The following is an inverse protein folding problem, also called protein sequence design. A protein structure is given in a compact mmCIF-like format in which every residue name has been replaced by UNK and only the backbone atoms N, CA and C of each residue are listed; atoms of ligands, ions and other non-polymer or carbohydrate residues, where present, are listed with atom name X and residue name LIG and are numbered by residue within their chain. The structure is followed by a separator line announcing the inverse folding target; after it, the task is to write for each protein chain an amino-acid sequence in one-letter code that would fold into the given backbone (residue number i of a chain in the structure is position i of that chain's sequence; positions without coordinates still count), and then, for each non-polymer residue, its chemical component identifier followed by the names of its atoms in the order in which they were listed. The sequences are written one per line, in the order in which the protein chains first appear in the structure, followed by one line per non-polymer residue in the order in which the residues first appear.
data_IF_237158466978
#
_entry.id   IF_237158466978
#
_cell.length_a   1.000
_cell.length_b   1.000
_cell.length_c   1.000
_cell.angle_alpha   90.00
_cell.angle_beta   90.00
_cell.angle_gamma   90.00
#
_symmetry.space_group_name_H-M   'P 1'
#
loop_
_entity.id
_entity.type
_entity.pdbx_description
1 polymer ?
#
# COMPACT_ATOMS: atom_id res chain seq x y z
N UNK A 1 16.99 -38.78 -4.32
CA UNK A 1 16.73 -36.81 -5.19
C UNK A 1 16.85 -35.80 -4.39
N UNK A 2 17.54 -35.55 -3.44
CA UNK A 2 17.79 -33.91 -2.85
C UNK A 2 18.21 -33.27 -4.00
N UNK A 3 18.90 -33.71 -4.81
CA UNK A 3 19.75 -32.16 -5.63
C UNK A 3 18.73 -31.62 -6.48
N UNK A 4 16.87 -31.84 -6.53
CA UNK A 4 16.04 -30.99 -7.70
C UNK A 4 15.49 -30.05 -6.24
N UNK A 5 15.94 -29.96 -5.14
CA UNK A 5 15.32 -28.71 -4.18
C UNK A 5 16.51 -27.28 -4.70
N UNK A 6 17.68 -27.19 -4.65
CA UNK A 6 18.83 -26.28 -4.88
C UNK A 6 18.12 -25.50 -6.09
N UNK A 7 17.66 -24.63 -5.70
CA UNK A 7 17.74 -23.37 -6.92
C UNK A 7 16.03 -23.13 -7.27
N UNK A 8 15.08 -23.24 -6.88
CA UNK A 8 13.73 -22.31 -7.25
C UNK A 8 13.87 -21.21 -6.48
N UNK A 9 14.02 -20.35 -6.71
CA UNK A 9 14.61 -19.16 -6.37
C UNK A 9 13.71 -18.38 -7.68
N UNK A 10 13.24 -17.09 -7.08
CA UNK A 10 12.23 -16.11 -7.76
C UNK A 10 13.37 -15.32 -8.78
N UNK A 11 12.78 -15.67 -9.65
CA UNK A 11 13.43 -14.55 -11.39
C UNK A 11 13.18 -13.83 -10.57
N UNK A 12 14.34 -12.51 -11.48
CA UNK A 12 13.90 -11.18 -11.45
C UNK A 12 12.84 -11.08 -12.21
N UNK A 13 11.91 -11.41 -13.45
CA UNK A 13 10.53 -11.33 -13.69
C UNK A 13 9.40 -11.27 -12.35
N UNK A 14 9.15 -12.44 -11.57
CA UNK A 14 8.84 -12.92 -10.50
C UNK A 14 8.89 -11.99 -9.60
N UNK A 15 9.77 -11.92 -9.19
CA UNK A 15 10.06 -10.77 -7.95
C UNK A 15 9.39 -9.14 -8.69
N UNK A 16 9.80 -8.69 -9.73
CA UNK A 16 8.93 -7.44 -10.72
C UNK A 16 7.31 -7.30 -10.71
N UNK A 17 7.05 -8.62 -11.06
CA UNK A 17 5.48 -9.28 -11.06
C UNK A 17 5.14 -8.90 -9.61
N UNK A 18 5.48 -9.55 -8.71
CA UNK A 18 5.25 -9.51 -7.69
C UNK A 18 5.26 -8.92 -6.89
N UNK A 19 6.06 -7.57 -7.22
CA UNK A 19 6.15 -6.52 -6.63
C UNK A 19 5.00 -5.58 -7.09
N UNK A 20 4.38 -5.59 -8.18
CA UNK A 20 3.24 -5.02 -8.37
C UNK A 20 2.05 -5.55 -7.71
N UNK A 21 2.04 -6.82 -7.83
CA UNK A 21 0.92 -7.50 -7.29
C UNK A 21 0.95 -6.84 -5.55
N UNK A 22 2.04 -6.92 -4.98
CA UNK A 22 2.07 -6.46 -3.44
C UNK A 22 1.43 -5.26 -3.78
N UNK A 23 2.38 -4.36 -4.23
CA UNK A 23 1.76 -2.41 -4.13
C UNK A 23 0.63 -2.33 -4.19
N UNK A 24 -0.27 -3.55 -5.23
CA UNK A 24 -1.54 -3.43 -5.42
C UNK A 24 -2.47 -3.50 -4.22
N UNK A 25 -2.00 -4.47 -3.42
CA UNK A 25 -2.61 -4.65 -1.85
C UNK A 25 -2.62 -3.34 -1.14
N UNK A 26 -0.77 -2.85 -1.24
CA UNK A 26 -0.88 -2.17 -0.16
C UNK A 26 -1.33 -0.89 -0.42
N UNK A 27 -1.50 -0.13 -1.59
CA UNK A 27 -2.58 0.67 -1.62
C UNK A 27 -4.12 0.77 -2.00
N UNK A 28 -4.02 -0.35 -1.47
CA UNK A 28 -6.06 -0.71 -1.27
C UNK A 28 -6.56 -0.22 -0.13
N UNK A 29 -7.95 0.35 -0.10
CA UNK A 29 -8.65 1.07 1.00
C UNK A 29 -9.07 -0.22 2.00
N UNK A 30 -8.94 -1.50 1.68
CA UNK A 30 -8.99 -2.63 2.24
C UNK A 30 -7.71 -2.71 3.60
N UNK A 31 -6.53 -2.04 3.35
CA UNK A 31 -5.97 -2.29 4.48
C UNK A 31 -6.42 -1.71 5.69
N UNK A 32 -5.82 -2.67 6.69
CA UNK A 32 -6.45 -1.94 8.07
C UNK A 32 -5.13 -1.41 8.90
N UNK A 33 -4.27 -2.16 8.68
CA UNK A 33 -2.86 -2.05 9.20
C UNK A 33 -1.89 -1.88 8.68
N UNK A 34 -0.63 -1.22 8.47
CA UNK A 34 0.61 -1.12 7.47
C UNK A 34 1.91 -1.96 8.49
N UNK A 35 1.65 -1.75 9.95
CA UNK A 35 2.67 -2.14 10.85
C UNK A 35 3.17 -3.52 10.80
N UNK A 36 4.45 -3.85 10.70
CA UNK A 36 5.18 -5.22 10.26
C UNK A 36 4.05 -6.29 10.88
N UNK A 37 3.80 -5.98 12.05
CA UNK A 37 2.37 -6.58 12.95
C UNK A 37 1.16 -6.94 12.75
N UNK A 38 0.85 -6.23 11.51
CA UNK A 38 -0.46 -5.74 10.79
C UNK A 38 -0.89 -6.71 9.86
N UNK A 39 -2.23 -6.85 9.87
CA UNK A 39 -3.04 -7.85 8.83
C UNK A 39 -2.36 -8.15 7.66
N UNK A 40 -1.85 -6.68 6.90
CA UNK A 40 -1.23 -6.50 5.73
C UNK A 40 -0.17 -7.86 5.02
N UNK A 41 0.31 -8.58 5.55
CA UNK A 41 1.10 -9.67 5.27
C UNK A 41 0.40 -11.11 4.87
N UNK A 42 -0.30 -10.97 6.00
CA UNK A 42 -1.52 -11.99 5.83
C UNK A 42 -2.72 -12.26 4.53
N UNK A 43 -3.09 -10.61 4.52
CA UNK A 43 -3.86 -10.15 3.54
C UNK A 43 -3.31 -10.34 2.22
N UNK A 44 -2.53 -10.06 2.01
CA UNK A 44 -0.78 -10.47 0.75
C UNK A 44 -1.06 -11.80 0.55
N UNK A 45 -0.89 -12.35 1.55
CA UNK A 45 -0.38 -13.93 1.23
C UNK A 45 -1.70 -14.42 0.57
N UNK A 46 -3.17 -14.41 1.26
CA UNK A 46 -4.40 -14.64 0.84
C UNK A 46 -4.86 -14.26 -0.19
N UNK A 47 -4.29 -13.07 -0.39
CA UNK A 47 -4.76 -12.76 -2.34
C UNK A 47 -3.26 -13.29 -3.49
N UNK A 48 -2.39 -13.55 -2.83
CA UNK A 48 -1.51 -14.48 -3.70
C UNK A 48 -1.78 -15.95 -3.77
N UNK A 49 -2.33 -16.24 -2.93
CA UNK A 49 -3.07 -18.02 -2.93
C UNK A 49 -3.82 -17.95 -3.96
N UNK A 50 -4.90 -16.87 -3.91
CA UNK A 50 -5.92 -16.83 -5.13
C UNK A 50 -5.89 -16.16 -6.34
N UNK A 51 -4.24 -15.68 -6.64
CA UNK A 51 -4.20 -15.35 -7.63
C UNK A 51 -2.63 -15.17 -8.06
N UNK A 52 -2.07 -16.24 -7.96
CA UNK A 52 -0.69 -16.62 -7.76
C UNK A 52 -0.06 -16.57 -9.33
N UNK A 53 -0.88 -17.00 -10.72
CA UNK A 53 -0.50 -16.92 -11.60
C UNK A 53 -0.67 -15.69 -12.21
N UNK A 54 -1.18 -14.27 -11.75
CA UNK A 54 -0.73 -13.19 -12.13
C UNK A 54 1.02 -12.99 -11.73
N UNK A 55 1.66 -13.73 -11.24
CA UNK A 55 3.22 -13.49 -11.15
C UNK A 55 3.62 -14.40 -12.05
N UNK A 56 3.74 -15.50 -12.08
CA UNK A 56 3.69 -16.31 -13.35
C UNK A 56 3.32 -17.96 -12.95
N UNK A 57 3.53 -18.94 -13.79
CA UNK A 57 3.37 -20.48 -13.76
C UNK A 57 3.97 -20.85 -12.97
N UNK A 58 5.58 -20.56 -12.71
CA UNK A 58 6.54 -21.17 -12.30
C UNK A 58 5.99 -20.76 -10.34
N UNK A 59 5.76 -18.94 -10.46
CA UNK A 59 5.55 -18.65 -8.96
C UNK A 59 4.33 -19.54 -8.15
N UNK A 60 3.03 -19.88 -8.99
CA UNK A 60 2.20 -20.79 -8.62
C UNK A 60 2.36 -22.25 -7.96
N UNK A 61 3.44 -23.11 -8.67
CA UNK A 61 4.18 -24.04 -8.37
C UNK A 61 4.99 -23.86 -7.08
N UNK A 62 5.75 -22.52 -6.75
CA UNK A 62 6.72 -22.46 -5.57
C UNK A 62 5.65 -21.83 -4.35
N UNK A 63 4.64 -21.37 -4.57
CA UNK A 63 3.71 -20.80 -3.97
C UNK A 63 2.95 -22.16 -3.69
N UNK A 64 2.35 -23.22 -4.02
CA UNK A 64 2.10 -24.29 -3.19
C UNK A 64 2.63 -25.23 -2.64
N UNK A 65 4.09 -25.02 -2.84
CA UNK A 65 4.96 -25.69 -2.14
C UNK A 65 5.40 -25.30 -0.60
N UNK A 66 5.12 -25.12 0.39
CA UNK A 66 5.22 -25.18 1.84
C UNK A 66 6.18 -24.65 2.61
N UNK A 67 7.69 -25.34 2.02
CA UNK A 67 8.84 -25.10 1.90
C UNK A 67 8.98 -23.85 1.42
N UNK A 68 9.53 -24.04 0.14
CA UNK A 68 9.79 -22.95 -0.58
C UNK A 68 8.71 -21.32 -0.33
N UNK A 69 7.89 -21.70 -0.24
CA UNK A 69 7.02 -20.49 0.20
C UNK A 69 7.31 -19.87 1.58
N UNK A 70 7.73 -20.58 2.29
CA UNK A 70 8.40 -19.87 3.91
C UNK A 70 9.50 -19.64 3.31
N UNK A 71 10.52 -20.43 2.66
CA UNK A 71 12.17 -19.80 2.74
C UNK A 71 11.98 -18.74 1.35
N UNK A 72 10.98 -18.54 0.31
CA UNK A 72 11.27 -17.31 -0.53
C UNK A 72 10.39 -16.28 -0.62
N UNK A 73 9.38 -16.88 -0.46
CA UNK A 73 8.28 -15.82 -1.34
C UNK A 73 7.87 -15.39 0.11
N UNK A 74 7.92 -15.54 1.66
CA UNK A 74 7.60 -14.63 2.53
C UNK A 74 8.40 -13.46 2.71
N UNK A 75 9.74 -13.97 2.66
CA UNK A 75 10.77 -13.23 2.98
C UNK A 75 10.83 -11.83 1.93
N UNK A 76 10.70 -12.04 0.13
CA UNK A 76 10.40 -11.46 -0.43
C UNK A 76 9.06 -10.37 -0.39
N UNK A 77 7.69 -10.78 0.09
CA UNK A 77 6.88 -10.23 -0.21
C UNK A 77 7.61 -9.33 1.50
N UNK A 78 7.71 -9.66 2.91
CA UNK A 78 8.19 -8.98 3.69
C UNK A 78 9.27 -7.92 3.54
N UNK A 79 9.83 -8.40 2.47
CA UNK A 79 11.42 -7.10 1.85
C UNK A 79 10.48 -5.69 0.87
N UNK A 80 9.67 -6.69 -0.12
CA UNK A 80 8.95 -5.81 -0.34
C UNK A 80 7.90 -4.52 0.32
N UNK A 81 7.28 -5.47 1.15
CA UNK A 81 6.34 -4.71 2.08
C UNK A 81 6.90 -3.44 2.63
N UNK A 82 8.69 -3.94 3.40
CA UNK A 82 9.17 -2.64 4.17
C UNK A 82 9.60 -1.54 3.27
N UNK A 83 10.15 -2.03 2.29
CA UNK A 83 10.53 -1.15 0.71
C UNK A 83 9.40 -0.33 0.57
N UNK A 84 7.94 -0.51 0.41
CA UNK A 84 7.23 0.42 0.01
C UNK A 84 6.95 1.26 1.26
N UNK A 85 6.75 0.88 2.62
CA UNK A 85 6.67 1.40 4.04
C UNK A 85 7.67 2.76 3.50
N UNK A 86 9.38 2.50 3.36
CA UNK A 86 9.84 3.23 3.70
C UNK A 86 9.71 4.61 2.47
N UNK A 87 9.33 3.90 0.85
CA UNK A 87 8.63 4.85 -0.09
C UNK A 87 7.89 5.85 -0.07
N UNK A 88 6.65 5.27 0.42
CA UNK A 88 5.63 5.83 0.65
C UNK A 88 5.55 6.97 1.46
N UNK A 89 6.15 6.61 3.14
CA UNK A 89 6.40 7.49 3.73
C UNK A 89 7.06 8.63 3.51
N UNK A 90 8.21 8.24 2.68
CA UNK A 90 8.97 9.05 2.18
C UNK A 90 9.05 10.22 1.28
N UNK A 91 8.09 9.77 -0.17
CA UNK A 91 7.47 10.81 -1.14
C UNK A 91 6.00 11.42 -0.80
N UNK A 92 5.71 10.55 0.63
CA UNK A 92 4.46 11.75 1.20
C UNK A 92 5.00 12.67 2.16
N UNK A 93 6.40 12.36 2.68
CA UNK A 93 7.08 13.63 3.25
C UNK A 93 7.51 14.69 2.15
N UNK A 94 8.37 14.41 1.10
CA UNK A 94 8.60 15.16 -0.07
C UNK A 94 7.51 15.85 -0.55
N UNK A 95 6.43 15.39 -0.99
CA UNK A 95 5.56 15.83 -1.01
C UNK A 95 4.62 16.80 -0.44
N UNK A 96 4.92 17.28 0.40
CA UNK A 96 4.18 17.67 1.43
C UNK A 96 5.30 19.66 1.24
N UNK A 97 6.49 19.27 0.89
CA UNK A 97 6.81 20.68 0.48
C UNK A 97 7.81 21.57 1.58
N UNK A 98 7.81 20.39 2.73
CA UNK A 98 8.31 21.14 3.38
C UNK A 98 9.91 21.27 3.60
N UNK A 99 10.46 20.60 3.05
CA UNK A 99 11.87 20.37 3.41
C UNK A 99 12.31 21.49 1.95
N UNK A 100 13.82 22.03 2.31
CA UNK A 100 14.13 22.69 1.30
C UNK A 100 14.50 22.31 0.04
N UNK A 101 14.08 22.63 -1.11
CA UNK A 101 14.65 21.81 -2.33
C UNK A 101 13.25 21.38 -2.65
N UNK A 102 12.19 21.20 -1.91
CA UNK A 102 10.74 19.95 -2.14
C UNK A 102 9.57 21.01 -2.49
N UNK A 103 8.58 20.96 -3.39
CA UNK A 103 7.76 21.21 -3.65
C UNK A 103 6.34 20.64 -3.19
N UNK A 104 5.47 21.32 -3.17
CA UNK A 104 3.37 20.75 -2.58
C UNK A 104 3.68 19.96 -4.18
N UNK A 105 3.14 18.39 -3.57
CA UNK A 105 2.37 18.35 -4.77
C UNK A 105 1.24 17.50 -4.93
N UNK A 106 0.04 18.00 -5.95
CA UNK A 106 -1.37 17.49 -5.56
C UNK A 106 -1.48 15.90 -5.94
N UNK A 107 -2.88 15.25 -5.60
CA UNK A 107 -2.47 13.75 -5.02
C UNK A 107 -2.30 13.00 -6.90
N UNK A 108 -2.62 13.37 -7.94
CA UNK A 108 -2.45 12.98 -8.92
C UNK A 108 -0.75 12.54 -8.87
N UNK A 109 -0.04 13.98 -9.43
CA UNK A 109 1.61 13.68 -9.17
C UNK A 109 2.06 12.61 -8.29
N UNK A 110 1.48 12.82 -6.77
CA UNK A 110 1.93 12.00 -5.33
C UNK A 110 2.07 10.67 -5.89
N UNK A 111 0.68 10.34 -6.48
CA UNK A 111 0.52 9.01 -6.98
C UNK A 111 1.39 8.34 -8.06
N UNK A 112 1.27 9.18 -8.77
CA UNK A 112 1.91 8.74 -10.18
C UNK A 112 3.79 8.51 -9.36
N UNK A 113 4.25 9.42 -8.58
CA UNK A 113 5.72 8.95 -7.94
C UNK A 113 5.33 7.85 -7.15
N UNK A 114 4.18 7.69 -6.31
CA UNK A 114 4.19 6.53 -5.51
C UNK A 114 4.18 5.22 -6.05
N UNK A 115 3.20 5.20 -6.89
CA UNK A 115 2.97 3.78 -7.89
C UNK A 115 3.33 3.78 -9.25
N UNK A 116 4.87 4.49 -9.50
CA UNK A 116 5.75 4.46 -10.31
C UNK A 116 5.87 3.07 -10.98
N UNK A 117 5.35 2.07 -11.76
CA UNK A 117 6.40 0.90 -12.43
C UNK A 117 5.24 -0.44 -11.39
N UNK A 118 4.60 0.00 -10.86
CA UNK A 118 3.61 -1.11 -10.42
C UNK A 118 1.93 -0.82 -11.03
N UNK A 119 1.56 -0.33 -12.12
CA UNK A 119 0.56 -0.10 -12.70
C UNK A 119 -0.50 -0.51 -11.63
N UNK A 120 -0.92 0.51 -10.52
CA UNK A 120 -1.78 0.41 -9.46
C UNK A 120 -2.75 1.55 -9.63
N UNK A 121 -3.95 1.69 -10.77
CA UNK A 121 -4.60 2.33 -10.75
C UNK A 121 -5.16 3.22 -9.94
N UNK A 122 -5.35 4.94 -9.82
CA UNK A 122 -5.52 6.18 -9.48
C UNK A 122 -7.04 5.90 -9.21
N UNK A 123 -7.43 5.34 -8.31
CA UNK A 123 -8.85 5.51 -8.38
C UNK A 123 -9.37 6.43 -6.80
N UNK A 124 -10.44 6.88 -6.41
CA UNK A 124 -11.28 7.50 -5.37
C UNK A 124 -10.97 7.46 -4.38
N UNK A 125 -10.95 5.89 -3.85
CA UNK A 125 -10.92 5.49 -2.49
C UNK A 125 -9.47 5.20 -2.59
N UNK A 126 -8.63 5.36 -3.69
CA UNK A 126 -6.73 5.12 -3.11
C UNK A 126 -6.33 6.95 -2.88
N UNK A 127 -7.49 8.16 -4.04
CA UNK A 127 -7.10 9.25 -3.68
C UNK A 127 -7.11 9.73 -2.02
N UNK A 128 -8.77 9.39 -1.44
CA UNK A 128 -9.03 9.26 -0.24
C UNK A 128 -7.68 8.75 1.00
N UNK A 129 -7.69 7.47 0.60
CA UNK A 129 -6.25 6.68 1.33
C UNK A 129 -5.06 7.77 1.25
N UNK A 130 -4.49 8.53 0.50
CA UNK A 130 -2.96 8.65 0.34
C UNK A 130 -3.40 10.34 0.72
N UNK A 131 -4.52 11.18 0.85
CA UNK A 131 -5.06 11.89 1.78
C UNK A 131 -5.02 11.91 3.10
N UNK A 132 -5.55 10.76 3.84
CA UNK A 132 -5.71 10.23 4.62
C UNK A 132 -4.29 10.04 5.41
N UNK A 133 -3.02 9.32 4.71
CA UNK A 133 -1.76 9.08 4.90
C UNK A 133 -1.50 9.86 5.18
N UNK A 134 -1.43 12.05 4.48
CA UNK A 134 -0.61 12.57 4.39
C UNK A 134 -1.00 13.95 4.85
N UNK A 135 -2.84 13.81 5.69
CA UNK A 135 -3.12 14.40 7.12
C UNK A 135 -2.51 13.88 8.18
N UNK A 136 -1.90 11.99 8.55
CA UNK A 136 -1.40 11.79 9.47
C UNK A 136 -0.28 12.55 8.92
N UNK A 137 0.61 12.46 8.46
CA UNK A 137 1.70 13.15 8.26
C UNK A 137 2.09 14.66 8.59
N UNK A 138 0.84 15.28 8.49
CA UNK A 138 0.98 16.41 8.73
C UNK A 138 1.32 16.85 10.62
N UNK A 139 0.74 15.83 11.52
CA UNK A 139 0.39 15.79 12.27
C UNK A 139 1.77 14.92 13.19
N UNK A 140 2.13 13.99 12.46
CA UNK A 140 3.30 13.28 12.67
C UNK A 140 4.62 13.12 11.59
N UNK A 141 5.70 13.65 12.39
CA UNK A 141 6.99 13.42 11.65
C UNK A 141 7.34 12.20 10.72
N UNK A 142 7.44 11.70 9.22
CA UNK A 142 7.44 10.66 8.83
C UNK A 142 9.27 9.99 8.95
N UNK A 143 10.23 11.10 8.79
CA UNK A 143 11.26 11.79 8.71
C UNK A 143 11.60 12.06 10.61
N UNK A 144 12.65 11.83 11.27
CA UNK A 144 13.72 12.89 12.16
C UNK A 144 14.33 13.81 11.55
N UNK A 145 14.65 14.78 12.30
CA UNK A 145 15.16 15.91 11.50
C UNK A 145 16.82 15.71 10.75
N UNK A 146 17.07 14.48 11.45
CA UNK A 146 18.15 13.70 10.70
C UNK A 146 17.74 13.15 9.89
N UNK A 147 17.12 12.90 9.17
CA UNK A 147 15.86 11.90 7.67
C UNK A 147 15.82 10.60 7.94
N UNK A 148 16.05 10.07 9.58
CA UNK A 148 15.98 8.60 9.73
C UNK A 148 14.45 8.31 9.68
N UNK A 149 13.95 7.44 9.49
CA UNK A 149 12.46 7.05 9.77
C UNK A 149 12.42 7.48 10.77
N UNK A 150 10.85 7.98 11.49
CA UNK A 150 10.53 8.14 12.84
C UNK A 150 9.85 6.40 13.75
N UNK A 151 10.10 5.73 12.96
CA UNK A 151 9.55 4.38 13.76
C UNK A 151 7.27 4.35 13.82
N UNK A 152 7.73 5.54 14.66
CA UNK A 152 6.31 5.77 15.07
C UNK A 152 5.47 6.22 13.83
N UNK A 153 5.59 6.53 12.72
CA UNK A 153 4.44 7.20 11.83
C UNK A 153 3.67 6.08 11.48
N UNK A 154 4.10 4.60 11.16
CA UNK A 154 3.12 3.63 11.23
C UNK A 154 2.59 2.95 11.94
N UNK A 155 3.13 3.63 12.99
CA UNK A 155 2.13 2.75 13.94
C UNK A 155 1.09 3.39 14.67
N UNK A 156 1.21 5.26 14.36
CA UNK A 156 0.15 5.95 14.80
C UNK A 156 -0.46 6.08 13.27
N UNK A 157 -0.44 5.47 11.98
CA UNK A 157 -1.16 5.82 11.04
C UNK A 157 -2.01 4.33 11.15
N UNK A 158 -1.56 3.44 11.69
CA UNK A 158 -2.59 2.12 12.30
C UNK A 158 -3.65 2.41 13.26
N UNK A 159 -3.26 2.81 13.86
CA UNK A 159 -4.28 3.64 15.24
C UNK A 159 -5.38 4.15 14.88
N UNK A 160 -4.79 5.20 14.17
CA UNK A 160 -5.50 6.43 13.25
C UNK A 160 -7.01 5.66 12.17
N UNK A 161 -5.70 5.02 11.52
CA UNK A 161 -7.10 3.95 10.47
C UNK A 161 -8.16 2.86 11.52
N UNK A 162 -6.93 2.39 11.99
CA UNK A 162 -8.09 1.51 13.19
C UNK A 162 -9.20 2.03 13.96
N UNK A 163 -9.33 3.35 14.29
CA UNK A 163 -10.46 4.02 15.25
C UNK A 163 -11.17 5.08 13.96
N UNK A 164 -10.66 5.14 13.16
CA UNK A 164 -11.96 5.81 11.98
C UNK A 164 -12.74 4.45 11.64
N UNK A 165 -12.05 3.02 11.46
CA UNK A 165 -12.71 2.21 10.73
C UNK A 165 -13.92 1.43 12.00
N UNK A 166 -13.66 1.50 13.38
CA UNK A 166 -14.00 1.18 14.23
C UNK A 166 -15.34 2.14 14.58
N UNK A 167 -15.06 3.75 14.03
CA UNK A 167 -16.45 5.04 13.97
C UNK A 167 -17.02 4.58 12.87
N UNK A 168 -16.81 4.08 11.64
CA UNK A 168 -17.60 4.16 10.61
C UNK A 168 -18.54 3.04 11.08
N UNK A 169 -18.41 2.18 11.51
CA UNK A 169 -19.38 0.91 12.22
C UNK A 169 -20.21 1.54 12.71
N UNK A 170 -20.22 2.20 13.75
CA UNK A 170 -21.34 3.39 14.41
C UNK A 170 -21.83 4.44 14.28
N UNK A 171 -21.05 4.91 13.16
CA UNK A 171 -21.44 6.33 12.90
C UNK A 171 -21.00 6.99 11.32
N UNK A 172 -21.64 5.69 10.42
CA UNK A 172 -21.10 6.11 9.10
C UNK A 172 -21.03 6.79 8.04
N UNK A 173 -22.24 7.72 8.24
CA UNK A 173 -22.09 9.21 7.72
C UNK A 173 -21.28 10.36 8.46
N UNK A 174 -20.96 10.66 9.53
CA UNK A 174 -20.08 11.19 9.94
C UNK A 174 -18.65 10.85 9.44
N UNK A 175 -18.64 9.61 9.98
CA UNK A 175 -17.10 8.86 8.96
C UNK A 175 -16.68 9.68 7.58
N UNK A 176 -18.07 9.50 6.80
CA UNK A 176 -17.82 9.77 5.56
C UNK A 176 -17.77 11.28 5.07
N UNK A 177 -18.35 12.31 5.76
CA UNK A 177 -17.94 13.58 6.17
C UNK A 177 -16.47 13.61 6.54
N UNK A 178 -16.27 13.26 7.45
CA UNK A 178 -14.73 13.50 7.84
C UNK A 178 -13.66 13.45 6.88
N UNK A 179 -13.85 11.87 6.00
CA UNK A 179 -12.98 11.39 5.01
C UNK A 179 -13.05 12.53 3.63
N UNK A 180 -13.94 12.77 3.56
CA UNK A 180 -14.73 14.26 2.68
C UNK A 180 -13.77 15.59 2.89
N UNK A 181 -14.06 15.45 4.32
CA UNK A 181 -13.25 17.01 4.69
C UNK A 181 -12.03 17.04 4.67
N UNK A 182 -11.08 15.63 5.14
CA UNK A 182 -9.84 15.57 4.68
C UNK A 182 -9.25 15.70 3.39
N UNK A 183 -10.34 14.70 2.08
CA UNK A 183 -9.66 14.76 1.27
C UNK A 183 -9.75 16.50 0.42
N UNK A 184 -10.67 17.33 0.92
CA UNK A 184 -10.84 18.54 0.53
C UNK A 184 -10.07 19.63 0.76
N UNK A 185 -9.35 19.14 2.06
CA UNK A 185 -8.36 19.81 2.64
C UNK A 185 -6.48 19.43 2.10
N UNK A 186 -6.69 18.57 1.49
CA UNK A 186 -5.81 17.84 1.12
C UNK A 186 -5.11 18.50 -0.63
N UNK A 187 -6.55 18.72 -1.03
CA UNK A 187 -6.76 19.33 -2.53
C UNK A 187 -6.66 20.73 -2.40
N UNK A 188 -6.79 21.96 -1.16
CA UNK A 188 -6.77 23.24 -1.38
C UNK A 188 -5.05 23.23 -0.36
N UNK A 189 -4.60 22.44 0.11
CA UNK A 189 -3.88 22.91 0.61
C UNK A 189 -2.17 22.12 0.00
N UNK A 190 -2.31 21.50 -1.08
CA UNK A 190 -1.33 20.61 -1.40
C UNK A 190 -1.42 20.85 -3.48
N UNK A 191 -2.35 21.28 -3.61
CA UNK A 191 -2.92 21.75 -5.09
C UNK A 191 -3.92 21.11 -5.56
N UNK A 192 -4.85 21.51 -6.37
CA UNK A 192 -5.93 21.37 -6.90
C UNK A 192 -5.96 20.80 -8.18
N UNK A 193 -6.93 19.82 -8.26
CA UNK A 193 -6.97 18.75 -9.66
C UNK A 193 -8.18 18.41 -9.99
N UNK A 194 -8.35 18.01 -11.09
CA UNK A 194 -9.88 17.71 -11.33
C UNK A 194 -10.13 15.81 -10.99
N UNK A 195 -11.46 15.78 -10.22
CA UNK A 195 -11.61 14.21 -10.28
C UNK A 195 -11.61 13.34 -11.66
N UNK A 196 -11.62 13.67 -12.65
CA UNK A 196 -11.65 13.27 -14.28
C UNK A 196 -10.33 12.38 -14.43
N UNK A 197 -9.56 12.49 -13.63
CA UNK A 197 -8.02 12.06 -14.11
C UNK A 197 -8.03 10.92 -12.90
N UNK A 198 -9.29 10.13 -12.35
CA UNK A 198 -9.61 8.92 -11.05
C UNK A 198 -10.33 8.29 -12.15
N UNK A 199 -9.28 7.05 -11.97
CA UNK A 199 -10.08 5.61 -12.98
C UNK A 199 -11.16 5.18 -11.97
N UNK A 200 -11.90 4.16 -13.09
CA UNK A 200 -12.62 2.92 -12.14
C UNK A 200 -11.52 1.62 -11.94
N UNK A 201 -12.20 0.99 -10.90
CA UNK A 201 -11.16 0.06 -10.60
C UNK A 201 -11.59 -1.59 -11.08
N UNK A 202 -10.81 -1.87 -11.43
CA UNK A 202 -10.92 -2.98 -12.56
C UNK A 202 -11.51 -4.37 -11.99
N UNK A 203 -11.07 -5.23 -12.78
CA UNK A 203 -11.62 -6.88 -12.35
C UNK A 203 -10.62 -7.50 -11.04
N UNK A 204 -9.33 -6.74 -11.31
CA UNK A 204 -7.86 -6.95 -9.69
C UNK A 204 -8.81 -6.05 -8.78
N UNK A 205 -9.93 -5.37 -8.54
CA UNK A 205 -9.79 -5.19 -7.21
C UNK A 205 -11.30 -6.13 -6.86
N UNK A 206 -11.86 -6.64 -7.53
CA UNK A 206 -12.61 -7.11 -7.16
C UNK A 206 -12.10 -8.58 -6.61
N UNK A 207 -11.45 -9.33 -7.49
CA UNK A 207 -10.03 -10.25 -7.06
C UNK A 207 -9.38 -10.20 -5.89
N UNK A 208 -8.86 -8.40 -5.27
CA UNK A 208 -8.74 -8.44 -3.86
C UNK A 208 -9.81 -8.31 -3.03
N UNK A 209 -10.76 -7.53 -2.95
CA UNK A 209 -12.35 -7.67 -2.17
C UNK A 209 -12.30 -9.01 -1.93
N UNK A 210 -12.70 -9.87 -3.14
CA UNK A 210 -12.70 -11.00 -2.50
C UNK A 210 -11.78 -12.05 -1.72
N UNK A 211 -10.78 -11.71 -1.87
CA UNK A 211 -9.29 -12.59 -1.22
C UNK A 211 -9.39 -11.84 0.15
N UNK A 212 -9.81 -10.40 0.34
CA UNK A 212 -9.83 -9.56 1.37
C UNK A 212 -10.62 -9.95 2.47
N UNK A 213 -11.67 -10.23 1.91
CA UNK A 213 -13.01 -10.09 2.75
C UNK A 213 -13.29 -11.59 3.46
N UNK A 214 -12.50 -12.90 2.98
CA UNK A 214 -12.53 -14.38 3.58
C UNK A 214 -11.31 -14.77 4.43
N UNK A 215 -10.75 -13.92 4.93
CA UNK A 215 -9.78 -13.83 6.33
C UNK A 215 -10.10 -12.98 7.18
#
# INVERSE_FOLDING_TARGET
NSLAKANQKLTKADLTQLGKEVAYCFYSELVTRYCAKGPLFNKVMAYLKSNALLVSENFKHQFDDLEVRRAEINPAVKSILSRLRGACGDRIHESMGIDTGTKKEALPLLWLRLCKGYDVPFTTKRAYRVAVLRWIAADVSVRQKDGKPTGKFWKIVDATIGNLQKRQDQQPEEIKKQLQQIFDADKRKYGTWNDAELVKGGSKEIALKSALSSV
#
